data_IF_350734414913
#
_entry.id   IF_350734414913
#
_cell.length_a   1.000
_cell.length_b   1.000
_cell.length_c   1.000
_cell.angle_alpha   90.00
_cell.angle_beta   90.00
_cell.angle_gamma   90.00
#
_symmetry.space_group_name_H-M   'P 1'
#
loop_
_entity.id
_entity.type
_entity.pdbx_description
1 polymer ?
#
# COMPACT_ATOMS: atom_id res chain seq x y z
N UNK A 1 -17.15 2.39 28.23
CA UNK A 1 -16.44 2.60 29.39
C UNK A 1 -15.99 1.27 30.59
N UNK A 2 -16.99 -0.02 30.22
CA UNK A 2 -17.33 -1.05 30.79
C UNK A 2 -16.11 -2.01 30.37
N UNK A 3 -15.64 -2.12 29.00
CA UNK A 3 -14.38 -3.16 28.72
C UNK A 3 -12.99 -2.84 28.98
N UNK A 4 -12.62 -2.03 29.73
CA UNK A 4 -11.54 -1.36 29.67
C UNK A 4 -10.81 -2.51 31.46
N UNK A 5 -11.66 -2.50 32.14
CA UNK A 5 -11.34 -3.31 33.44
C UNK A 5 -11.36 -4.57 33.48
N UNK A 6 -11.99 -5.34 32.81
CA UNK A 6 -11.68 -6.88 32.95
C UNK A 6 -10.33 -7.19 31.96
N UNK A 7 -9.52 -6.74 31.38
CA UNK A 7 -8.46 -7.15 30.85
C UNK A 7 -7.23 -7.41 31.63
N UNK A 8 -7.24 -6.81 32.68
CA UNK A 8 -6.31 -6.80 33.74
C UNK A 8 -6.42 -7.92 34.65
N UNK A 9 -7.51 -8.58 35.18
CA UNK A 9 -7.25 -9.37 35.75
C UNK A 9 -7.02 -11.31 34.88
N UNK A 10 -6.94 -11.48 34.05
CA UNK A 10 -7.27 -12.51 32.73
C UNK A 10 -6.05 -13.14 32.19
N UNK A 11 -4.90 -11.75 32.16
CA UNK A 11 -3.12 -11.88 31.67
C UNK A 11 -3.42 -12.42 30.19
N UNK A 12 -4.63 -12.41 29.58
CA UNK A 12 -5.25 -12.18 27.95
C UNK A 12 -4.49 -10.71 27.68
N UNK A 13 -2.73 -10.58 27.22
CA UNK A 13 -2.81 -9.75 26.10
C UNK A 13 -4.11 -9.99 25.07
N UNK A 14 -4.62 -8.99 24.88
CA UNK A 14 -5.28 -9.17 23.78
C UNK A 14 -4.47 -9.20 22.39
N UNK A 15 -3.87 -9.79 21.83
CA UNK A 15 -2.97 -9.88 21.01
C UNK A 15 -3.66 -9.22 19.75
N UNK A 16 -2.66 -7.79 19.04
CA UNK A 16 -3.10 -7.14 18.25
C UNK A 16 -3.69 -8.00 16.86
N UNK A 17 -5.03 -7.97 16.69
CA UNK A 17 -5.64 -8.90 15.66
C UNK A 17 -4.54 -8.45 14.23
N UNK A 18 -4.33 -10.21 14.47
CA UNK A 18 -3.47 -10.39 12.80
C UNK A 18 -4.06 -9.42 11.68
N UNK A 19 -3.86 -8.67 11.42
CA UNK A 19 -4.02 -7.40 10.44
C UNK A 19 -3.82 -8.31 9.31
N UNK A 20 -4.58 -7.61 8.39
CA UNK A 20 -5.31 -8.43 6.84
C UNK A 20 -3.74 -9.09 6.72
N UNK A 21 -3.34 -10.31 6.62
CA UNK A 21 -2.56 -11.45 6.28
C UNK A 21 -2.60 -11.15 5.11
N UNK A 22 -3.27 -10.96 3.73
CA UNK A 22 -4.07 -10.66 2.41
C UNK A 22 -4.71 -9.56 2.04
N UNK A 23 -4.26 -8.51 1.23
CA UNK A 23 -4.23 -7.54 0.60
C UNK A 23 -4.48 -7.36 -1.10
N UNK A 24 -5.59 -7.04 -1.73
CA UNK A 24 -5.91 -6.68 -3.10
C UNK A 24 -5.35 -5.09 -3.26
N UNK A 25 -3.84 -5.80 -4.08
CA UNK A 25 -3.70 -3.94 -4.40
C UNK A 25 -3.50 -4.05 -5.65
N UNK A 26 -3.23 -2.60 -6.44
CA UNK A 26 -3.30 -2.36 -7.36
C UNK A 26 -1.31 -2.25 -8.01
N UNK A 27 -1.56 -3.37 -8.75
CA UNK A 27 0.22 -3.59 -8.97
C UNK A 27 0.33 -2.38 -10.56
N UNK A 28 0.92 -1.82 -11.24
CA UNK A 28 1.32 -1.09 -12.64
C UNK A 28 2.70 -1.54 -12.98
N UNK A 29 2.53 -2.78 -13.98
CA UNK A 29 3.83 -3.50 -14.41
C UNK A 29 5.27 -2.12 -15.27
N UNK A 30 6.07 -2.62 -14.51
CA UNK A 30 7.03 -1.93 -15.12
C UNK A 30 6.97 -2.29 -16.88
N UNK A 31 7.10 -3.33 -17.12
CA UNK A 31 6.90 -3.70 -18.21
C UNK A 31 5.82 -2.98 -19.48
N UNK A 32 5.27 -2.05 -18.65
CA UNK A 32 4.16 -1.18 -19.65
C UNK A 32 2.84 -2.17 -20.56
N UNK A 33 2.48 -3.94 -19.46
CA UNK A 33 1.77 -4.27 -19.56
C UNK A 33 0.58 -3.50 -18.54
N UNK A 34 -1.05 -3.72 -18.82
CA UNK A 34 -1.95 -2.83 -18.30
C UNK A 34 -2.08 -3.23 -16.76
N UNK A 35 -2.43 -2.27 -15.85
CA UNK A 35 -2.23 -2.21 -14.65
C UNK A 35 -3.46 -3.65 -14.11
N UNK A 36 -3.03 -4.01 -13.10
CA UNK A 36 -4.30 -5.19 -12.54
C UNK A 36 -3.68 -5.16 -11.14
N UNK A 37 -5.10 -5.65 -10.64
CA UNK A 37 -5.07 -5.87 -9.16
C UNK A 37 -4.21 -8.01 -8.78
N UNK A 38 -3.50 -7.28 -7.66
CA UNK A 38 -3.10 -8.71 -7.38
C UNK A 38 -3.37 -8.81 -5.55
N UNK A 39 -3.11 -9.98 -5.59
CA UNK A 39 -3.11 -10.67 -3.63
C UNK A 39 -1.30 -10.23 -3.21
N UNK A 40 -0.90 -9.35 -2.23
CA UNK A 40 -0.25 -9.34 -1.82
C UNK A 40 -0.36 -9.95 0.07
N UNK A 41 0.96 -10.39 0.40
CA UNK A 41 0.48 -10.54 2.34
C UNK A 41 1.20 -8.99 2.36
N UNK A 42 0.87 -9.06 3.67
CA UNK A 42 1.38 -7.57 5.08
C UNK A 42 3.19 -7.94 5.12
N UNK A 43 3.74 -7.75 5.47
CA UNK A 43 4.76 -7.60 6.45
C UNK A 43 5.13 -6.26 7.42
N UNK A 44 6.13 -6.68 8.27
CA UNK A 44 6.15 -5.25 9.27
C UNK A 44 7.17 -4.41 8.41
N UNK A 45 6.92 -3.42 8.51
CA UNK A 45 7.67 -2.12 8.19
C UNK A 45 9.02 -2.23 8.61
N UNK A 46 10.17 -2.04 7.96
CA UNK A 46 11.89 -1.42 8.44
C UNK A 46 11.60 -0.35 8.92
N UNK A 47 13.03 0.16 9.58
CA UNK A 47 12.99 1.51 9.52
C UNK A 47 13.38 2.34 8.53
N UNK A 48 12.46 1.95 7.17
CA UNK A 48 12.58 2.81 6.07
C UNK A 48 11.68 3.87 5.94
N UNK A 49 11.87 4.84 4.82
CA UNK A 49 10.64 6.29 4.88
C UNK A 49 9.03 5.55 4.78
N UNK A 50 8.47 4.74 4.74
CA UNK A 50 7.41 3.85 5.07
C UNK A 50 7.03 3.32 6.85
N UNK A 51 8.31 3.42 7.35
CA UNK A 51 8.40 3.18 8.74
C UNK A 51 6.88 3.61 9.85
N UNK A 52 6.70 4.67 9.42
CA UNK A 52 5.29 5.06 9.94
C UNK A 52 3.46 4.12 9.97
N UNK A 53 4.05 3.54 8.87
CA UNK A 53 2.82 2.76 8.75
C UNK A 53 2.96 1.41 9.34
N UNK A 54 4.26 0.89 10.12
CA UNK A 54 4.18 0.03 10.68
C UNK A 54 4.56 -1.38 9.95
N UNK A 55 3.48 -1.48 9.02
CA UNK A 55 3.36 -2.87 8.34
C UNK A 55 3.22 -2.51 6.50
N UNK A 56 3.23 -3.07 5.69
CA UNK A 56 3.50 -2.86 4.28
C UNK A 56 3.18 -3.91 3.54
N UNK A 57 2.17 -4.04 1.84
CA UNK A 57 2.49 -5.11 1.47
C UNK A 57 3.62 -5.72 1.27
N UNK A 58 4.04 -7.07 0.63
CA UNK A 58 5.00 -7.66 0.70
C UNK A 58 5.17 -7.54 -0.97
N UNK A 59 6.45 -6.43 -1.63
CA UNK A 59 6.68 -6.52 -2.84
C UNK A 59 7.98 -7.46 -2.84
N UNK A 60 8.55 -7.48 -2.13
CA UNK A 60 9.87 -8.66 -2.78
C UNK A 60 9.31 -9.67 -3.17
N UNK A 61 8.11 -10.42 -3.62
CA UNK A 61 8.50 -11.35 -5.25
C UNK A 61 8.10 -10.84 -6.26
N UNK A 62 8.46 -9.05 -5.99
CA UNK A 62 8.44 -8.25 -7.01
C UNK A 62 9.94 -7.63 -7.07
N UNK A 63 10.34 -7.05 -6.45
CA UNK A 63 11.35 -6.26 -6.44
C UNK A 63 12.95 -7.28 -5.75
N UNK A 64 12.34 -8.37 -5.27
CA UNK A 64 13.55 -9.58 -4.38
C UNK A 64 13.57 -8.59 -3.24
N UNK A 65 14.87 -9.51 -2.45
CA UNK A 65 14.86 -9.23 -1.02
C UNK A 65 16.41 -7.91 -0.85
N UNK A 66 16.86 -7.56 -2.06
CA UNK A 66 18.08 -6.28 -2.69
C UNK A 66 17.35 -5.21 -2.38
N UNK A 67 18.55 -4.24 -2.98
CA UNK A 67 18.13 -2.60 -2.90
C UNK A 67 17.03 -2.36 -3.68
N UNK A 68 16.55 -3.26 -4.45
CA UNK A 68 14.80 -2.88 -5.15
C UNK A 68 13.90 -3.12 -4.14
N UNK A 69 14.12 -3.94 -2.91
CA UNK A 69 12.60 -3.39 -1.70
C UNK A 69 13.03 -2.22 -0.47
N UNK A 70 14.59 -2.01 -0.67
CA UNK A 70 15.21 -1.48 0.18
C UNK A 70 15.27 -0.25 -0.48
N UNK A 71 15.20 0.14 -1.20
CA UNK A 71 15.45 1.45 -2.13
C UNK A 71 14.34 2.10 -3.05
N UNK A 72 12.54 1.96 -1.67
CA UNK A 72 11.75 2.30 -2.22
C UNK A 72 11.13 3.56 -1.57
N UNK A 73 10.16 4.52 -2.07
CA UNK A 73 9.87 5.51 -1.78
C UNK A 73 8.17 5.09 -1.89
N UNK A 74 7.34 5.94 -1.15
CA UNK A 74 5.82 5.94 -0.60
C UNK A 74 5.63 7.70 -0.93
N UNK A 75 4.23 7.55 -1.69
CA UNK A 75 3.47 8.53 -2.16
C UNK A 75 2.01 8.19 -1.51
N UNK A 76 1.69 9.42 -1.07
CA UNK A 76 0.45 9.38 -0.97
C UNK A 76 -0.97 10.12 -1.62
N UNK A 77 -1.63 9.75 -2.00
CA UNK A 77 -3.29 10.20 -2.68
C UNK A 77 -4.39 10.04 -1.98
N UNK A 78 -4.64 11.08 -1.29
CA UNK A 78 -6.30 10.88 -1.19
C UNK A 78 -7.54 11.17 -2.05
N UNK A 79 -8.51 10.37 -2.14
CA UNK A 79 -9.72 10.43 -3.03
C UNK A 79 -10.90 10.11 -2.06
N UNK A 80 -11.43 11.33 -2.23
CA UNK A 80 -12.61 12.00 -1.84
C UNK A 80 -13.87 12.18 -2.43
N UNK A 81 -15.39 12.01 -2.49
CA UNK A 81 -16.33 12.54 -2.58
C UNK A 81 -16.41 12.03 -3.85
N UNK A 82 -16.22 10.72 -4.21
CA UNK A 82 -17.09 9.89 -5.13
C UNK A 82 -18.22 9.50 -5.37
N UNK A 83 -19.25 10.83 -5.54
CA UNK A 83 -21.02 10.29 -5.36
C UNK A 83 -21.00 8.60 -5.86
N UNK A 84 -20.45 8.42 -7.53
CA UNK A 84 -20.90 7.48 -8.33
C UNK A 84 -20.26 6.38 -7.79
N UNK A 85 -19.17 6.13 -7.07
CA UNK A 85 -18.03 5.12 -7.17
C UNK A 85 -17.84 5.49 -5.13
N UNK A 86 -18.72 5.44 -4.27
CA UNK A 86 -18.22 5.79 -2.70
C UNK A 86 -17.09 4.43 -2.53
N UNK A 87 -17.48 3.44 -3.12
CA UNK A 87 -15.78 1.92 -2.55
C UNK A 87 -14.68 2.84 -3.06
N UNK A 88 -14.59 4.00 -3.96
CA UNK A 88 -13.39 4.77 -4.33
C UNK A 88 -12.28 5.84 -3.25
N UNK A 89 -13.42 6.04 -2.71
CA UNK A 89 -12.93 7.10 -1.55
C UNK A 89 -11.98 6.55 -0.62
N UNK A 90 -10.72 7.27 -0.25
CA UNK A 90 -9.71 6.79 0.65
C UNK A 90 -8.30 7.28 0.90
N UNK A 91 -7.54 6.83 1.43
CA UNK A 91 -6.38 7.01 1.19
C UNK A 91 -5.76 5.63 0.68
N UNK A 92 -4.71 6.51 -0.80
CA UNK A 92 -3.82 5.26 -1.43
C UNK A 92 -2.43 5.65 -1.33
N UNK A 93 -2.04 4.35 -0.94
CA UNK A 93 -0.55 4.40 -0.80
C UNK A 93 0.18 3.84 -1.64
N UNK A 94 1.01 4.71 -2.70
CA UNK A 94 2.09 4.21 -4.06
C UNK A 94 3.34 3.76 -3.22
N UNK A 95 3.75 2.87 -3.70
CA UNK A 95 5.39 2.23 -3.60
C UNK A 95 6.03 2.30 -4.73
N UNK A 96 7.09 2.82 -4.85
CA UNK A 96 7.65 2.38 -6.15
C UNK A 96 9.60 2.17 -6.04
N UNK A 97 10.21 1.89 -6.40
CA UNK A 97 11.43 1.69 -6.38
C UNK A 97 12.59 2.46 -7.20
N UNK A 98 14.05 2.50 -6.75
CA UNK A 98 14.52 3.55 -7.51
C UNK A 98 15.90 2.81 -7.56
N UNK A 99 15.78 1.57 -7.36
CA UNK A 99 17.32 0.16 -7.57
C UNK A 99 17.71 0.56 -9.31
N UNK A 100 17.90 1.37 -10.11
CA UNK A 100 18.25 1.71 -11.39
C UNK A 100 18.76 0.61 -12.03
N UNK A 101 20.09 -0.16 -10.79
CA UNK A 101 21.07 -0.93 -11.42
C UNK A 101 20.42 -2.57 -11.36
N UNK A 102 19.55 -2.81 -10.31
CA UNK A 102 18.68 -4.21 -10.31
C UNK A 102 17.88 -4.43 -11.15
N UNK A 103 16.84 -3.22 -11.17
CA UNK A 103 15.79 -3.70 -12.02
C UNK A 103 15.68 -2.75 -12.88
N UNK A 104 14.75 -3.43 -14.47
CA UNK A 104 14.71 -2.33 -15.24
C UNK A 104 13.82 -1.03 -15.56
N UNK A 105 14.35 0.35 -16.34
CA UNK A 105 13.89 1.21 -16.15
C UNK A 105 12.15 0.71 -16.19
N UNK A 106 11.31 1.29 -15.67
CA UNK A 106 10.19 0.99 -16.01
C UNK A 106 9.37 2.20 -17.05
N UNK A 107 8.70 1.55 -17.87
CA UNK A 107 8.18 1.99 -19.51
C UNK A 107 7.33 3.23 -19.25
N UNK A 108 7.00 2.98 -17.32
CA UNK A 108 5.94 4.38 -17.13
C UNK A 108 7.54 5.47 -15.97
N UNK A 109 7.07 6.29 -16.50
CA UNK A 109 8.88 7.26 -16.32
C UNK A 109 8.84 7.37 -15.05
N UNK A 110 10.00 7.57 -14.75
CA UNK A 110 10.43 8.10 -13.11
C UNK A 110 10.33 6.48 -12.14
N UNK A 111 10.76 5.49 -12.65
CA UNK A 111 10.96 4.79 -11.21
C UNK A 111 11.42 3.61 -11.77
N UNK A 112 11.67 1.87 -11.45
CA UNK A 112 12.08 0.97 -11.58
C UNK A 112 11.19 -0.25 -11.41
N UNK A 113 11.20 -1.06 -12.02
CA UNK A 113 10.24 -2.10 -11.83
C UNK A 113 9.05 -2.00 -11.91
N UNK A 114 8.07 -2.89 -11.13
CA UNK A 114 6.73 -2.50 -10.35
C UNK A 114 6.46 -1.40 -9.94
N UNK A 115 5.41 -0.70 -9.58
CA UNK A 115 5.21 0.16 -8.69
C UNK A 115 3.74 -0.53 -8.37
N UNK A 116 3.35 -0.43 -6.95
CA UNK A 116 2.02 -0.42 -6.02
C UNK A 116 1.32 -0.11 -5.47
N UNK A 117 -0.19 0.28 -5.66
CA UNK A 117 -1.02 0.93 -4.54
C UNK A 117 -1.56 0.05 -3.56
N UNK A 118 -1.83 0.38 -2.20
CA UNK A 118 -2.71 -0.10 -1.52
C UNK A 118 -3.82 1.00 -1.11
N UNK A 119 -4.72 0.15 -0.71
CA UNK A 119 -5.75 1.64 -0.21
C UNK A 119 -5.56 1.41 1.64
N UNK A 120 -6.35 2.46 2.27
CA UNK A 120 -7.07 2.55 3.42
C UNK A 120 -8.01 3.37 3.73
N UNK A 121 -8.71 3.19 4.44
CA UNK A 121 -9.70 4.33 4.98
C UNK A 121 -9.30 5.55 5.30
N UNK A 122 -10.07 7.08 4.97
CA UNK A 122 -9.95 8.02 5.39
C UNK A 122 -9.99 8.47 6.97
N UNK A 123 -8.28 8.61 7.09
CA UNK A 123 -8.10 9.29 8.78
C UNK A 123 -8.30 7.78 10.14
N UNK A 124 -7.83 6.67 8.95
CA UNK A 124 -7.63 5.82 10.41
C UNK A 124 -6.21 5.11 9.88
N UNK A 125 -5.07 6.15 11.20
CA UNK A 125 -3.85 5.32 11.68
C UNK A 125 -4.37 4.70 13.00
N UNK A 126 -4.49 3.54 13.70
CA UNK A 126 -4.42 3.24 14.70
C UNK A 126 -3.17 3.20 15.64
N UNK A 127 -3.14 2.77 16.78
CA UNK A 127 -1.78 2.69 17.78
C UNK A 127 -1.13 1.47 16.97
N UNK A 128 -1.23 0.84 16.11
CA UNK A 128 -0.55 0.15 15.44
C UNK A 128 -0.30 0.50 14.09
N UNK A 129 -0.09 1.42 13.46
CA UNK A 129 -0.04 2.04 12.19
C UNK A 129 -0.69 2.24 11.09
N UNK A 130 -1.06 1.88 9.85
CA UNK A 130 -1.50 1.73 8.77
C UNK A 130 -3.11 0.56 9.08
N UNK A 131 -4.00 0.93 7.87
CA UNK A 131 -5.00 -0.02 8.09
C UNK A 131 -5.30 -0.26 6.87
N UNK A 132 -5.08 -1.28 6.00
CA UNK A 132 -5.69 -1.43 4.74
C UNK A 132 -6.36 -2.19 4.63
N UNK A 133 -7.43 -1.88 3.35
CA UNK A 133 -8.63 -2.74 2.75
C UNK A 133 -8.09 -2.90 1.42
N UNK A 134 -9.00 -3.59 0.55
CA UNK A 134 -8.50 -4.23 -0.31
C UNK A 134 -9.03 -3.30 -1.61
N UNK A 135 -8.10 -2.77 -2.84
CA UNK A 135 -8.48 -1.83 -3.74
C UNK A 135 -9.82 -2.44 -4.19
N UNK A 136 -10.64 -1.53 -4.74
CA UNK A 136 -11.74 -1.77 -5.51
C UNK A 136 -11.65 -2.14 -6.82
N UNK A 137 -12.27 -2.97 -7.98
CA UNK A 137 -12.01 -3.77 -8.97
C UNK A 137 -12.63 -1.71 -9.70
N UNK A 138 -13.41 -0.83 -9.60
CA UNK A 138 -14.42 0.12 -10.29
C UNK A 138 -12.76 0.92 -10.40
N UNK A 139 -11.50 0.77 -9.06
CA UNK A 139 -10.47 1.60 -9.51
C UNK A 139 -9.72 1.36 -10.55
N UNK A 140 -9.51 0.29 -11.43
CA UNK A 140 -8.88 0.32 -12.55
C UNK A 140 -9.85 0.70 -13.75
N UNK A 141 -10.91 0.93 -13.91
CA UNK A 141 -12.08 1.77 -14.73
C UNK A 141 -12.37 2.99 -14.40
N UNK A 142 -11.32 3.59 -13.64
CA UNK A 142 -11.98 4.85 -12.99
C UNK A 142 -10.59 6.07 -13.20
N UNK A 143 -10.97 7.26 -13.28
CA UNK A 143 -9.76 8.28 -13.51
C UNK A 143 -8.64 8.50 -12.45
N UNK A 144 -9.00 7.57 -11.51
CA UNK A 144 -8.06 7.80 -10.34
C UNK A 144 -6.63 6.88 -10.93
N UNK A 145 -6.46 5.98 -11.80
CA UNK A 145 -5.72 5.01 -12.78
C UNK A 145 -4.59 6.21 -13.15
N UNK A 146 -5.33 7.16 -14.25
CA UNK A 146 -4.16 8.04 -14.64
C UNK A 146 -3.61 8.88 -13.37
N UNK A 147 -4.72 9.39 -12.13
CA UNK A 147 -3.76 9.78 -11.27
C UNK A 147 -2.86 9.36 -10.64
N UNK A 148 -2.62 7.70 -10.43
CA UNK A 148 -1.62 7.44 -9.67
C UNK A 148 -0.73 7.07 -10.39
N UNK A 149 -0.91 7.07 -11.99
CA UNK A 149 0.48 7.17 -12.62
C UNK A 149 1.34 8.25 -12.63
N UNK A 150 0.35 9.64 -12.60
CA UNK A 150 0.88 11.04 -12.55
C UNK A 150 1.50 10.85 -11.05
N UNK A 151 1.11 10.35 -10.32
CA UNK A 151 1.26 10.33 -8.89
C UNK A 151 2.86 9.87 -8.78
N UNK A 152 3.20 8.43 -9.16
CA UNK A 152 4.51 8.49 -9.25
C UNK A 152 5.51 8.70 -9.97
N UNK A 153 5.25 9.67 -10.88
CA UNK A 153 6.31 10.84 -11.25
C UNK A 153 6.57 11.72 -10.24
N UNK A 154 5.61 12.21 -9.18
CA UNK A 154 6.11 13.19 -8.21
C UNK A 154 7.39 12.52 -7.54
N UNK A 155 8.42 13.26 -6.99
CA UNK A 155 9.36 12.85 -6.06
C UNK A 155 9.14 13.62 -4.44
#
# INVERSE_FOLDING_TARGET
>A
MLSRLFSWLTGQQIEPTIRQTNLRVLRIPGDGSPPHLVQLNTIESDDNIDCCQRHIPDFRPYWGDGEGFQWRDIIGMEVRDQQAAPELNGVYFGWKSFALHLMPLSKHTGFCGDAFFAKSPLWEHDDNGAVYEDVPVAFLGSSLLETALEKLHDR
#
